data_IF_862103938859
#
_entry.id   IF_862103938859
#
_cell.length_a   1.000
_cell.length_b   1.000
_cell.length_c   1.000
_cell.angle_alpha   90.00
_cell.angle_beta   90.00
_cell.angle_gamma   90.00
#
_symmetry.space_group_name_H-M   'P 1'
#
loop_
_entity.id
_entity.type
_entity.pdbx_description
1 polymer ?
#
# COMPACT_ATOMS: atom_id res chain seq x y z
N UNK A 1 -18.25 13.09 27.19
CA UNK A 1 -17.36 13.65 26.06
C UNK A 1 -16.33 12.95 25.80
N UNK A 2 -15.26 12.50 26.89
CA UNK A 2 -14.27 11.39 26.63
C UNK A 2 -14.17 10.12 25.30
N UNK A 3 -15.25 9.54 25.50
CA UNK A 3 -15.55 8.46 24.30
C UNK A 3 -15.82 9.07 22.81
N UNK A 4 -16.41 10.44 22.63
CA UNK A 4 -16.62 11.02 21.27
C UNK A 4 -15.17 11.97 20.77
N UNK A 5 -14.78 12.63 21.91
CA UNK A 5 -13.53 12.47 21.71
C UNK A 5 -12.25 11.51 20.80
N UNK A 6 -12.27 10.17 21.45
CA UNK A 6 -11.68 9.19 21.00
C UNK A 6 -12.13 8.51 19.33
N UNK A 7 -13.46 8.87 19.27
CA UNK A 7 -13.98 8.54 18.39
C UNK A 7 -13.74 9.14 17.13
N UNK A 8 -13.89 10.53 17.37
CA UNK A 8 -13.33 11.66 16.26
C UNK A 8 -11.78 11.72 15.94
N UNK A 9 -10.89 11.60 17.14
CA UNK A 9 -9.57 11.06 17.09
C UNK A 9 -9.06 9.98 16.07
N UNK A 10 -9.71 8.68 16.17
CA UNK A 10 -9.66 7.48 15.95
C UNK A 10 -9.99 8.05 13.67
N UNK A 11 -10.88 8.69 13.88
CA UNK A 11 -11.43 8.75 12.15
C UNK A 11 -10.36 9.90 11.52
N UNK A 12 -9.97 11.02 12.32
CA UNK A 12 -8.59 11.88 11.96
C UNK A 12 -7.39 11.06 12.01
N UNK A 13 -7.21 9.92 12.67
CA UNK A 13 -5.93 9.09 12.31
C UNK A 13 -5.99 8.69 11.42
N UNK A 14 -7.23 7.76 11.37
CA UNK A 14 -7.43 6.88 9.46
C UNK A 14 -7.53 8.14 8.78
N UNK A 15 -8.10 8.74 8.09
CA UNK A 15 -7.98 10.11 7.46
C UNK A 15 -6.49 10.55 6.98
N UNK A 16 -5.91 10.90 8.13
CA UNK A 16 -4.85 11.15 7.61
C UNK A 16 -3.39 10.21 7.45
N UNK A 17 -3.80 9.10 7.70
CA UNK A 17 -2.92 7.77 7.45
C UNK A 17 -3.53 7.78 6.00
N UNK A 18 -4.76 7.10 5.67
CA UNK A 18 -4.99 6.71 4.23
C UNK A 18 -4.71 7.66 3.49
N UNK A 19 -5.37 9.06 3.39
CA UNK A 19 -4.31 10.43 2.78
C UNK A 19 -3.43 10.35 1.83
N UNK A 20 -2.45 9.72 2.99
CA UNK A 20 -0.98 9.98 2.63
C UNK A 20 -0.87 8.74 2.56
N UNK A 21 -1.47 7.73 2.49
CA UNK A 21 -0.96 6.48 2.45
C UNK A 21 -0.34 6.13 0.92
N UNK A 22 -1.91 6.78 -0.26
CA UNK A 22 -1.77 6.33 -1.70
C UNK A 22 -0.46 7.25 -2.55
N UNK A 23 0.03 8.53 -1.79
CA UNK A 23 0.86 9.35 -2.84
C UNK A 23 2.59 8.31 -2.09
N UNK A 24 2.30 8.01 -0.97
CA UNK A 24 3.43 7.02 -0.22
C UNK A 24 3.60 5.96 -1.32
N UNK A 25 2.87 5.65 -1.37
CA UNK A 25 3.09 3.82 -1.92
C UNK A 25 3.21 4.19 -3.43
N UNK A 26 2.60 5.15 -4.31
CA UNK A 26 2.98 5.57 -5.66
C UNK A 26 4.58 5.91 -5.73
N UNK A 27 4.86 6.79 -4.71
CA UNK A 27 6.41 6.60 -5.06
C UNK A 27 7.54 5.28 -4.17
N UNK A 28 6.67 4.82 -3.44
CA UNK A 28 7.64 3.72 -3.58
C UNK A 28 7.24 2.74 -4.52
N UNK A 29 6.40 2.26 -4.77
CA UNK A 29 6.34 1.61 -6.64
C UNK A 29 6.88 2.47 -7.71
N UNK A 30 7.30 3.58 -7.73
CA UNK A 30 7.90 4.08 -8.91
C UNK A 30 10.04 3.92 -7.72
N UNK A 31 10.34 4.04 -7.39
CA UNK A 31 11.64 3.68 -6.74
C UNK A 31 11.78 2.01 -6.21
N UNK A 32 10.58 0.90 -6.51
CA UNK A 32 10.76 -0.30 -6.60
C UNK A 32 10.58 -0.48 -8.26
N UNK A 33 10.83 -0.60 -9.35
CA UNK A 33 11.04 -0.47 -10.46
C UNK A 33 9.44 -0.42 -11.16
N UNK A 34 8.12 0.13 -10.80
CA UNK A 34 6.52 0.02 -11.05
C UNK A 34 6.31 -1.51 -10.98
N UNK A 35 7.07 -2.32 -10.75
CA UNK A 35 6.69 -3.64 -9.59
C UNK A 35 5.42 -3.94 -9.01
N UNK A 36 4.28 -4.98 -9.35
CA UNK A 36 3.49 -4.83 -8.57
C UNK A 36 3.87 -5.77 -7.41
N UNK A 37 4.33 -6.48 -6.92
CA UNK A 37 4.85 -7.29 -5.99
C UNK A 37 5.69 -6.87 -5.01
N UNK A 38 6.38 -6.63 -5.26
CA UNK A 38 7.26 -5.98 -4.67
C UNK A 38 7.14 -4.40 -3.42
N UNK A 39 6.26 -3.88 -3.74
CA UNK A 39 5.34 -2.81 -2.38
C UNK A 39 4.29 -3.29 -1.73
N UNK A 40 4.02 -4.77 -1.95
CA UNK A 40 2.63 -5.09 -1.58
C UNK A 40 3.40 -5.75 -0.31
N UNK A 41 4.47 -6.50 -0.56
CA UNK A 41 5.15 -7.49 0.56
C UNK A 41 5.78 -6.42 1.51
N UNK A 42 5.77 -4.97 1.36
CA UNK A 42 6.40 -4.47 2.12
C UNK A 42 5.18 -3.37 3.22
N UNK A 43 4.48 -3.73 2.36
CA UNK A 43 3.12 -3.32 2.99
C UNK A 43 2.58 -4.37 4.19
N UNK A 44 2.58 -5.39 3.74
CA UNK A 44 2.46 -6.70 3.80
C UNK A 44 3.22 -7.02 5.70
N UNK A 45 4.70 -6.64 5.79
CA UNK A 45 5.07 -6.66 6.42
C UNK A 45 4.74 -5.15 7.92
N UNK A 46 4.67 -4.28 6.76
CA UNK A 46 4.34 -3.22 7.56
C UNK A 46 2.78 -3.25 8.74
N UNK A 47 2.18 -4.19 7.64
CA UNK A 47 0.69 -4.62 8.36
C UNK A 47 1.14 -5.33 9.65
N UNK A 48 1.85 -6.77 9.17
CA UNK A 48 1.72 -7.44 10.46
C UNK A 48 2.33 -6.50 11.68
N UNK A 49 3.53 -5.79 11.26
CA UNK A 49 3.64 -5.81 12.90
C UNK A 49 3.17 -4.20 13.43
N UNK A 50 2.57 -3.86 12.68
CA UNK A 50 1.56 -2.78 13.46
C UNK A 50 0.12 -3.68 14.26
N UNK A 51 -0.57 -4.66 13.43
CA UNK A 51 -1.65 -5.03 13.49
C UNK A 51 -0.94 -6.23 14.74
N UNK A 52 -0.08 -6.65 15.21
CA UNK A 52 0.04 -7.34 16.51
C UNK A 52 0.88 -6.87 17.11
N UNK A 53 1.91 -5.33 16.94
CA UNK A 53 2.67 -5.27 17.86
C UNK A 53 1.93 -4.09 19.05
N UNK A 54 1.00 -3.26 18.40
CA UNK A 54 0.36 -2.31 18.81
C UNK A 54 -0.75 -2.69 19.61
N UNK A 55 -1.52 -3.67 19.03
CA UNK A 55 -2.55 -4.26 19.63
C UNK A 55 -2.45 -5.23 21.34
N UNK A 56 -1.34 -5.10 21.15
CA UNK A 56 -1.05 -6.32 22.23
C UNK A 56 -0.25 -5.38 23.37
N UNK A 57 0.55 -4.24 22.63
CA UNK A 57 0.92 -2.63 24.02
C UNK A 57 0.07 -2.41 24.36
N UNK A 58 -1.28 -1.84 24.00
CA UNK A 58 -2.72 -1.48 23.97
C UNK A 58 -3.04 -3.06 25.33
N UNK A 59 -3.34 -3.81 25.01
CA UNK A 59 -4.09 -5.17 25.43
C UNK A 59 -3.00 -5.22 27.00
N UNK A 60 -1.86 -4.99 27.20
CA UNK A 60 -0.74 -5.47 28.66
C UNK A 60 -1.77 -4.31 29.25
N UNK A 61 -0.86 -2.88 28.73
CA UNK A 61 -1.22 -1.77 29.44
C UNK A 61 -2.35 -1.37 30.14
N UNK A 62 -3.50 -2.04 29.18
CA UNK A 62 -5.21 -2.45 29.87
C UNK A 62 -5.69 -3.63 30.64
N UNK A 63 -4.42 -4.68 31.16
CA UNK A 63 -4.82 -5.72 31.43
C UNK A 63 -5.62 -6.93 30.83
N UNK A 64 -5.76 -6.73 29.43
CA UNK A 64 -7.11 -7.53 29.06
C UNK A 64 -6.84 -8.21 28.20
N UNK A 65 -5.27 -9.05 27.88
CA UNK A 65 -4.30 -9.66 26.91
C UNK A 65 -5.04 -11.31 27.32
N UNK A 66 -5.63 -11.71 28.63
CA UNK A 66 -5.86 -12.59 28.53
C UNK A 66 -7.30 -13.38 28.72
N UNK A 67 -8.36 -12.09 28.24
CA UNK A 67 -9.48 -12.49 28.83
C UNK A 67 -10.70 -12.15 27.62
N UNK A 68 -11.54 -12.40 26.96
CA UNK A 68 -12.64 -12.13 26.35
C UNK A 68 -12.25 -12.68 24.69
N UNK A 69 -11.94 -13.35 24.36
CA UNK A 69 -11.73 -13.94 23.48
C UNK A 69 -12.50 -15.17 23.24
N UNK A 70 -13.66 -15.37 22.07
CA UNK A 70 -14.17 -16.18 21.23
C UNK A 70 -13.92 -16.34 19.94
N UNK A 71 -14.62 -18.11 20.16
CA UNK A 71 -14.18 -18.35 18.60
C UNK A 71 -14.85 -17.70 17.36
N UNK A 72 -16.15 -17.57 17.39
CA UNK A 72 -17.01 -16.49 16.48
C UNK A 72 -16.17 -15.54 16.54
N UNK A 73 -15.54 -14.62 17.40
CA UNK A 73 -15.00 -13.11 17.24
C UNK A 73 -13.82 -13.21 16.60
N UNK A 74 -12.89 -14.24 16.69
CA UNK A 74 -11.89 -14.48 16.10
C UNK A 74 -11.88 -14.63 14.47
N UNK A 75 -12.56 -15.52 14.30
CA UNK A 75 -13.16 -15.77 12.87
C UNK A 75 -13.96 -14.74 12.09
N UNK A 76 -14.58 -13.98 12.52
CA UNK A 76 -14.99 -12.61 12.04
C UNK A 76 -14.16 -11.70 12.01
N UNK A 77 -12.79 -11.39 12.50
CA UNK A 77 -11.70 -10.59 12.66
C UNK A 77 -10.80 -10.87 11.52
N UNK A 78 -10.62 -12.28 11.46
CA UNK A 78 -9.79 -12.97 10.34
C UNK A 78 -10.57 -13.11 8.69
N UNK A 79 -12.07 -13.07 8.89
CA UNK A 79 -12.36 -12.70 7.65
C UNK A 79 -12.16 -11.43 7.58
N UNK A 80 -12.59 -10.50 8.15
CA UNK A 80 -12.11 -8.83 7.90
C UNK A 80 -10.58 -8.84 7.42
N UNK A 81 -9.80 -8.85 8.34
CA UNK A 81 -8.18 -9.05 7.84
C UNK A 81 -7.82 -9.53 6.44
N UNK A 82 -8.30 -10.78 6.27
CA UNK A 82 -8.41 -10.96 4.69
C UNK A 82 -8.85 -10.65 3.35
N UNK A 83 -10.52 -10.12 3.59
CA UNK A 83 -10.93 -8.91 2.64
C UNK A 83 -10.24 -7.49 2.79
N UNK A 84 -9.74 -7.04 4.07
CA UNK A 84 -8.30 -6.15 4.07
C UNK A 84 -6.95 -6.23 2.95
N UNK A 85 -6.72 -7.17 3.22
CA UNK A 85 -5.66 -7.52 2.29
C UNK A 85 -6.19 -7.75 0.64
N UNK A 86 -7.21 -8.10 0.79
CA UNK A 86 -7.53 -8.74 -0.75
C UNK A 86 -8.26 -6.83 -0.91
N UNK A 87 -8.32 -6.11 -0.39
CA UNK A 87 -8.61 -4.77 -0.73
C UNK A 87 -7.39 -3.75 -1.00
N UNK A 88 -6.39 -4.05 -0.09
CA UNK A 88 -4.61 -2.93 -0.55
C UNK A 88 -4.16 -3.82 -1.79
N UNK A 89 -4.70 -5.59 -2.17
CA UNK A 89 -4.00 -5.86 -3.53
C UNK A 89 -4.49 -5.80 -4.49
N UNK A 90 -6.29 -4.95 -4.56
CA UNK A 90 -6.56 -4.80 -5.27
C UNK A 90 -6.09 -2.62 -5.68
N UNK A 91 -5.81 -1.90 -4.34
CA UNK A 91 -5.48 -1.07 -4.80
C UNK A 91 -3.91 -0.72 -5.54
N UNK A 92 -3.12 -1.70 -5.11
CA UNK A 92 -1.39 -1.81 -5.43
C UNK A 92 -1.77 -2.08 -6.86
N UNK A 93 -2.37 -3.33 -7.66
CA UNK A 93 -2.77 -3.39 -8.86
C UNK A 93 -3.52 -2.47 -9.47
N UNK A 94 -4.45 -1.44 -8.91
CA UNK A 94 -4.77 -0.79 -9.58
C UNK A 94 -3.99 0.57 -10.24
N UNK A 95 -3.00 0.87 -9.27
CA UNK A 95 -1.62 1.92 -8.96
C UNK A 95 -0.42 1.46 -10.28
N UNK A 96 0.02 0.64 -9.94
CA UNK A 96 0.78 -0.01 -11.32
C UNK A 96 0.03 -0.47 -12.76
N UNK A 97 -1.44 -0.79 -12.46
CA UNK A 97 -1.49 -0.35 -13.92
C UNK A 97 -1.69 1.39 -14.59
N UNK A 98 -1.02 1.45 -13.98
CA UNK A 98 -1.48 3.29 -14.60
C UNK A 98 -2.15 4.30 -13.75
N UNK A 99 -2.61 3.92 -12.99
CA UNK A 99 -3.53 4.27 -11.50
C UNK A 99 -3.06 5.70 -10.70
N UNK A 100 -3.13 7.38 -11.17
CA UNK A 100 -2.82 8.14 -10.19
C UNK A 100 -3.72 8.11 -8.81
N UNK A 101 -2.88 8.62 -7.49
CA UNK A 101 -3.79 8.71 -6.42
C UNK A 101 -4.93 9.61 -6.01
N UNK A 102 -4.60 10.37 -6.75
CA UNK A 102 -5.68 11.37 -7.25
C UNK A 102 -7.22 11.34 -6.83
N UNK A 103 -7.04 10.28 -7.93
CA UNK A 103 -8.33 9.65 -8.33
C UNK A 103 -8.65 8.35 -8.00
N UNK A 104 -7.73 7.59 -7.61
CA UNK A 104 -7.51 5.89 -7.44
C UNK A 104 -8.36 5.86 -5.73
N UNK A 105 -7.40 6.64 -5.14
CA UNK A 105 -8.32 6.81 -3.65
C UNK A 105 -9.61 7.76 -3.35
N UNK A 106 -9.64 8.38 -3.60
CA UNK A 106 -11.67 9.29 -3.69
C UNK A 106 -12.20 8.10 -4.46
N UNK A 107 -12.10 7.05 -5.45
CA UNK A 107 -13.04 6.24 -5.77
C UNK A 107 -12.95 5.19 -4.98
N UNK A 108 -11.83 4.65 -4.24
CA UNK A 108 -12.22 3.46 -3.51
C UNK A 108 -13.06 3.68 -1.94
N UNK A 109 -12.27 5.45 -1.83
CA UNK A 109 -13.19 5.78 -0.31
C UNK A 109 -14.64 6.19 -0.65
N UNK A 110 -15.23 6.63 -1.84
CA UNK A 110 -16.10 6.71 -2.15
C UNK A 110 -17.59 5.16 -2.41
N UNK A 111 -16.66 4.51 -2.87
CA UNK A 111 -17.00 3.01 -3.45
C UNK A 111 -17.23 2.53 -1.91
N UNK A 112 -16.55 2.15 -0.50
CA UNK A 112 -16.03 1.39 -0.07
C UNK A 112 -17.08 1.80 0.94
N UNK A 113 -17.91 2.64 1.45
CA UNK A 113 -19.68 3.16 2.43
C UNK A 113 -20.61 2.56 2.20
N UNK A 114 -20.59 2.10 0.43
CA UNK A 114 -21.90 1.45 -0.18
C UNK A 114 -21.78 -0.15 -0.18
N UNK A 115 -20.58 -0.51 -0.17
CA UNK A 115 -20.34 -1.84 0.06
C UNK A 115 -20.43 -2.02 1.42
N UNK A 116 -19.93 -1.41 2.11
CA UNK A 116 -20.38 -1.34 3.92
C UNK A 116 -21.44 -1.59 4.11
N UNK A 117 -22.72 -0.57 3.77
CA UNK A 117 -24.10 -0.68 3.62
C UNK A 117 -24.49 -2.17 3.89
N UNK A 118 -24.03 -1.80 2.04
CA UNK A 118 -24.74 -3.58 1.72
C UNK A 118 -24.52 -4.94 2.59
N UNK A 119 -22.94 -5.02 2.79
CA UNK A 119 -22.65 -5.66 3.62
C UNK A 119 -23.36 -5.92 5.07
N UNK A 120 -23.55 -4.93 5.37
CA UNK A 120 -24.12 -4.72 7.24
C UNK A 120 -26.29 -4.97 7.15
N UNK A 121 -26.50 -4.81 6.28
CA UNK A 121 -27.44 -5.04 6.10
C UNK A 121 -27.69 -6.63 5.44
N UNK A 122 -26.56 -7.36 4.82
CA UNK A 122 -27.03 -8.68 4.50
C UNK A 122 -26.64 -9.31 5.79
N UNK A 123 -25.69 -8.90 6.24
CA UNK A 123 -25.43 -9.67 8.34
C UNK A 123 -26.49 -9.51 8.68
N UNK A 124 -27.01 -7.96 8.85
CA UNK A 124 -27.97 -7.87 10.15
C UNK A 124 -29.25 -8.68 9.44
N UNK A 125 -29.52 -8.24 7.95
CA UNK A 125 -30.88 -9.59 7.85
C UNK A 125 -30.78 -11.29 7.33
N UNK A 126 -29.58 -11.62 8.22
CA UNK A 126 -29.08 -12.70 8.13
C UNK A 126 -28.61 -14.02 7.20
N UNK A 127 -27.94 -12.84 6.33
CA UNK A 127 -27.52 -13.41 4.85
C UNK A 127 -28.77 -13.73 4.25
N UNK A 128 -29.91 -13.07 3.91
CA UNK A 128 -30.69 -13.29 2.75
C UNK A 128 -31.15 -12.13 2.14
N UNK A 129 -30.35 -12.32 0.55
CA UNK A 129 -30.81 -11.77 -0.05
C UNK A 129 -31.29 -10.53 -0.62
N UNK A 130 -32.72 -11.34 -0.48
CA UNK A 130 -34.38 -10.88 -0.35
C UNK A 130 -34.73 -9.98 0.80
N UNK A 131 -34.16 -10.09 1.62
CA UNK A 131 -34.14 -9.83 2.73
C UNK A 131 -33.52 -7.97 2.80
N UNK A 132 -31.96 -8.44 2.40
CA UNK A 132 -31.39 -6.81 2.31
C UNK A 132 -31.85 -6.57 1.36
N UNK A 133 -32.27 -6.76 -0.27
CA UNK A 133 -33.32 -5.78 -1.21
C UNK A 133 -34.16 -5.22 -0.72
N UNK A 134 -35.13 -6.23 0.49
CA UNK A 134 -36.36 -5.44 1.07
C UNK A 134 -35.76 -3.83 2.09
N UNK A 135 -34.26 -4.48 2.62
CA UNK A 135 -33.79 -3.48 3.60
C UNK A 135 -33.61 -2.23 2.80
N UNK A 136 -32.50 -2.23 1.95
CA UNK A 136 -32.29 -0.97 0.72
C UNK A 136 -34.08 -0.10 0.39
N UNK A 137 -34.86 -1.15 -0.04
CA UNK A 137 -36.20 -0.27 -0.36
C UNK A 137 -37.04 0.27 1.04
N UNK A 138 -36.85 -0.08 2.43
CA UNK A 138 -36.52 0.68 3.18
C UNK A 138 -36.00 1.91 4.27
N UNK A 139 -35.01 2.21 3.10
CA UNK A 139 -33.82 2.61 3.53
C UNK A 139 -34.27 4.16 3.37
N UNK A 140 -34.05 5.25 3.99
CA UNK A 140 -34.55 6.80 4.64
C UNK A 140 -34.03 7.50 2.73
N UNK A 141 -34.79 8.20 2.39
CA UNK A 141 -34.46 8.40 0.89
C UNK A 141 -33.25 9.74 0.87
N UNK A 142 -32.93 10.03 2.52
CA UNK A 142 -31.72 10.61 2.49
C UNK A 142 -30.41 9.97 2.24
N UNK A 143 -30.53 8.67 2.63
CA UNK A 143 -29.66 8.05 2.61
C UNK A 143 -29.11 7.93 1.05
N UNK A 144 -30.14 7.80 0.33
CA UNK A 144 -29.53 7.72 -0.86
C UNK A 144 -29.04 8.92 -1.96
N UNK A 145 -29.37 10.20 -1.37
CA UNK A 145 -29.01 11.36 -2.09
C UNK A 145 -27.48 11.41 -1.26
N UNK A 146 -26.92 10.66 0.06
CA UNK A 146 -25.91 10.91 0.20
C UNK A 146 -24.81 9.78 -0.33
N UNK A 147 -25.41 8.64 -0.87
CA UNK A 147 -25.30 7.92 -1.60
C UNK A 147 -24.49 8.56 -3.28
N UNK A 148 -25.51 9.03 -3.88
CA UNK A 148 -25.75 9.94 -4.78
C UNK A 148 -24.46 11.48 -4.71
N UNK A 149 -24.11 12.03 -3.64
CA UNK A 149 -23.38 13.07 -3.52
C UNK A 149 -22.29 12.49 -3.52
N UNK A 150 -21.89 10.85 -2.77
CA UNK A 150 -20.67 10.17 -2.94
C UNK A 150 -20.28 9.68 -4.43
N UNK A 151 -20.77 9.48 -5.54
CA UNK A 151 -20.86 8.78 -6.30
C UNK A 151 -20.73 10.36 -7.52
N UNK A 152 -21.43 11.13 -7.21
CA UNK A 152 -21.52 12.32 -7.74
C UNK A 152 -20.07 13.41 -7.56
N UNK A 153 -19.59 13.28 -6.37
CA UNK A 153 -18.01 14.03 -5.98
C UNK A 153 -16.85 12.84 -6.35
N UNK A 154 -17.43 11.07 -6.59
CA UNK A 154 -15.92 10.54 -7.03
C UNK A 154 -16.17 11.06 -8.87
N UNK A 155 -16.88 11.04 -9.41
CA UNK A 155 -16.94 11.36 -10.57
C UNK A 155 -16.64 12.66 -11.15
N UNK A 156 -17.02 13.53 -10.17
CA UNK A 156 -16.28 14.83 -10.31
C UNK A 156 -14.27 14.94 -10.33
N UNK A 157 -14.14 13.93 -9.34
CA UNK A 157 -12.67 13.65 -9.10
C UNK A 157 -11.96 13.08 -10.61
N UNK A 158 -12.47 12.44 -11.06
CA UNK A 158 -12.53 11.82 -12.47
C UNK A 158 -12.36 12.76 -13.76
N UNK A 159 -13.20 13.85 -13.99
CA UNK A 159 -13.54 14.38 -14.83
C UNK A 159 -12.29 15.42 -14.33
N UNK A 160 -12.50 16.38 -13.35
CA UNK A 160 -11.88 17.56 -12.72
C UNK A 160 -10.43 16.89 -12.88
N UNK A 161 -9.77 15.99 -12.91
CA UNK A 161 -8.13 15.32 -12.51
C UNK A 161 -7.70 16.01 -12.77
N UNK A 162 -6.65 17.17 -11.95
CA UNK A 162 -5.29 17.96 -12.66
C UNK A 162 -4.05 17.31 -13.65
N UNK A 163 -4.40 18.13 -14.90
CA UNK A 163 -3.80 17.53 -15.97
C UNK A 163 -1.88 17.26 -15.50
N UNK A 164 -1.77 16.05 -16.05
CA UNK A 164 -0.14 15.82 -16.03
C UNK A 164 0.51 16.81 -16.36
N UNK A 165 2.11 17.05 -16.52
CA UNK A 165 2.74 18.09 -16.92
C UNK A 165 2.49 17.78 -18.54
N UNK A 166 2.31 19.50 -19.23
CA UNK A 166 2.46 19.21 -20.70
C UNK A 166 3.15 18.53 -21.47
N UNK A 167 2.40 17.39 -22.10
CA UNK A 167 3.60 16.89 -23.38
C UNK A 167 4.09 17.59 -23.75
N UNK A 168 5.04 17.61 -24.00
CA UNK A 168 6.48 18.69 -24.52
C UNK A 168 6.23 18.08 -25.99
N UNK A 169 6.20 18.98 -27.05
CA UNK A 169 5.90 18.51 -28.46
C UNK A 169 7.18 17.76 -28.88
N UNK A 170 7.68 16.43 -28.64
CA UNK A 170 8.90 15.76 -29.19
C UNK A 170 8.52 15.72 -30.78
N UNK A 171 9.29 17.12 -31.53
CA UNK A 171 9.35 17.09 -33.13
C UNK A 171 10.04 15.32 -33.46
N UNK A 172 9.38 14.68 -33.98
CA UNK A 172 10.77 13.76 -34.28
C UNK A 172 11.29 14.33 -35.72
N UNK A 173 12.68 13.80 -35.12
CA UNK A 173 13.95 13.83 -36.59
C UNK A 173 13.44 12.75 -37.41
N UNK A 174 13.18 12.78 -38.30
CA UNK A 174 13.44 12.03 -39.49
C UNK A 174 14.67 10.66 -39.62
N UNK A 175 14.74 9.89 -40.31
CA UNK A 175 15.58 9.19 -40.46
C UNK A 175 16.21 9.85 -41.62
N UNK A 176 17.96 10.03 -41.38
CA UNK A 176 18.83 10.30 -42.11
C UNK A 176 20.26 9.26 -41.83
N UNK A 177 20.73 8.08 -42.95
CA UNK A 177 21.64 7.44 -42.95
C UNK A 177 22.90 7.94 -42.92
N UNK A 178 24.03 6.94 -43.18
CA UNK A 178 25.43 7.22 -43.25
C UNK A 178 26.92 8.07 -42.32
N UNK A 179 27.04 7.29 -42.00
CA UNK A 179 28.51 6.36 -41.71
C UNK A 179 29.79 7.07 -41.61
N UNK A 180 30.11 7.24 -40.92
CA UNK A 180 32.13 7.98 -40.45
C UNK A 180 32.07 7.63 -38.96
N UNK A 181 33.27 6.98 -38.10
CA UNK A 181 34.39 6.87 -39.14
C UNK A 181 35.82 6.54 -37.99
N UNK A 182 35.39 5.53 -37.01
CA UNK A 182 37.06 5.55 -36.32
C UNK A 182 38.08 6.30 -35.97
N UNK A 183 39.21 5.76 -34.64
CA UNK A 183 39.65 6.63 -33.96
C UNK A 183 39.36 7.32 -32.21
N UNK A 184 40.02 7.08 -31.16
CA UNK A 184 41.15 6.23 -30.91
C UNK A 184 42.03 7.85 -30.19
N UNK A 185 42.30 7.17 -28.92
CA UNK A 185 43.79 8.45 -28.24
C UNK A 185 43.10 9.49 -27.96
N UNK A 186 43.79 10.15 -26.73
CA UNK A 186 43.94 10.14 -25.30
C UNK A 186 43.42 10.79 -24.67
N UNK A 187 44.21 11.17 -22.98
CA UNK A 187 44.87 10.35 -22.26
C UNK A 187 44.61 10.80 -20.57
N UNK A 188 44.92 10.26 -20.22
CA UNK A 188 45.72 10.87 -18.54
C UNK A 188 44.75 12.05 -17.66
N UNK A 189 44.57 11.75 -16.53
CA UNK A 189 45.55 10.95 -15.02
C UNK A 189 45.16 10.61 -14.19
N UNK A 190 45.39 9.37 -13.03
CA UNK A 190 44.95 8.95 -11.81
C UNK A 190 44.36 9.62 -10.66
N UNK A 191 44.05 9.34 -9.60
CA UNK A 191 44.72 7.95 -9.26
C UNK A 191 43.89 7.40 -8.16
N UNK A 192 44.08 5.81 -7.90
CA UNK A 192 43.79 4.92 -6.63
C UNK A 192 42.30 4.83 -6.27
N UNK A 193 41.69 3.29 -6.57
CA UNK A 193 42.21 2.15 -6.18
C UNK A 193 42.48 1.43 -4.46
N UNK A 194 41.90 1.17 -3.61
CA UNK A 194 42.03 -0.52 -4.47
C UNK A 194 40.74 -1.32 -3.65
N UNK A 195 40.06 -2.39 -4.54
CA UNK A 195 39.47 -3.89 -3.99
C UNK A 195 40.87 -4.53 -3.36
N UNK A 196 39.88 -5.31 -3.18
CA UNK A 196 40.77 -7.30 -2.81
C UNK A 196 39.22 -8.15 -2.66
N UNK A 197 39.41 -9.27 -3.21
CA UNK A 197 38.61 -10.10 -3.16
C UNK A 197 39.39 -11.92 -2.21
N UNK A 198 38.53 -12.40 -2.47
CA UNK A 198 38.85 -14.27 -2.26
C UNK A 198 38.89 -14.50 -0.90
N UNK A 199 38.67 -15.78 -0.45
CA UNK A 199 38.14 -16.57 -0.76
C UNK A 199 39.08 -18.31 -0.31
N UNK A 200 38.69 -19.10 0.51
CA UNK A 200 39.25 -20.19 0.96
C UNK A 200 39.86 -20.10 2.26
N UNK A 201 39.15 -20.66 3.29
CA UNK A 201 39.47 -22.22 3.52
C UNK A 201 40.92 -22.76 3.33
N UNK A 202 41.25 -23.86 4.21
CA UNK A 202 40.70 -24.43 5.42
C UNK A 202 42.03 -25.32 5.91
N UNK A 203 42.58 -25.68 7.10
CA UNK A 203 43.34 -26.28 7.94
C UNK A 203 44.48 -26.46 7.93
N UNK A 204 45.36 -25.70 8.91
CA UNK A 204 46.35 -26.83 9.76
C UNK A 204 47.33 -27.62 9.35
N UNK A 205 48.86 -26.81 9.76
CA UNK A 205 49.73 -27.31 10.12
C UNK A 205 50.41 -26.54 10.88
N UNK A 206 51.11 -27.07 12.21
CA UNK A 206 52.43 -26.72 12.87
C UNK A 206 53.17 -27.15 12.28
N UNK A 207 54.72 -26.57 12.13
CA UNK A 207 55.54 -26.74 13.34
C UNK A 207 56.56 -25.49 13.79
N UNK A 208 57.71 -25.97 14.71
CA UNK A 208 58.98 -25.17 15.11
C UNK A 208 59.26 -23.97 14.49
N UNK A 209 59.76 -23.33 15.31
CA UNK A 209 61.67 -22.87 15.36
C UNK A 209 61.20 -22.39 16.36
N UNK A 210 62.45 -21.78 17.32
CA UNK A 210 63.74 -21.87 17.18
C UNK A 210 64.37 -22.08 18.63
N UNK A 211 65.82 -22.50 18.65
CA UNK A 211 66.77 -22.66 20.13
C UNK A 211 67.49 -21.76 19.38
N UNK A 212 67.82 -20.64 20.63
CA UNK A 212 69.48 -20.08 20.93
C UNK A 212 68.92 -19.03 21.74
N UNK A 213 70.08 -19.16 23.00
CA UNK A 213 70.47 -18.30 24.80
C UNK A 213 69.50 -17.68 25.07
#
# INVERSE_FOLDING_TARGET
>A
MKGLSLILAGIMLTVMSWGIYGSVLHKGQHLLGNDRLKPLICVGVAYLLVAILVPIGILTMTGKLSGGWTASGMMWSTMAGVAGAFGALGIVIAMTAGGNPIYVMPLVFGGAPIVNVVMALYIGKGFSVSATMQGLREAHPIFYSGIFMVVMGAALVLIFKPGGPPKSHSTKPGKSDAEHGKTAAAADDSHASEASSEQSASATDTPEDSVKS
#
